data_IF_167447125902
#
_entry.id   IF_167447125902
#
_cell.length_a   1.000
_cell.length_b   1.000
_cell.length_c   1.000
_cell.angle_alpha   90.00
_cell.angle_beta   90.00
_cell.angle_gamma   90.00
#
_symmetry.space_group_name_H-M   'P 1'
#
loop_
_entity.id
_entity.type
_entity.pdbx_description
1 polymer ?
#
# COMPACT_ATOMS: atom_id res chain seq x y z
N UNK A 1 15.94 20.44 23.60
CA UNK A 1 16.20 21.65 22.00
C UNK A 1 15.06 21.34 21.00
N UNK A 2 15.10 22.56 20.51
CA UNK A 2 14.04 23.38 19.47
C UNK A 2 14.62 23.15 17.90
N UNK A 3 14.48 21.31 17.81
CA UNK A 3 15.55 20.95 16.24
C UNK A 3 14.33 20.96 15.07
N UNK A 4 13.14 21.08 15.32
CA UNK A 4 12.31 20.75 13.98
C UNK A 4 11.41 21.93 13.58
N UNK A 5 11.16 23.09 14.58
CA UNK A 5 10.42 24.10 14.74
C UNK A 5 11.25 25.34 15.37
N UNK A 6 11.51 26.69 13.83
CA UNK A 6 12.72 27.71 14.75
C UNK A 6 11.39 28.35 15.79
N UNK A 7 12.72 28.90 16.44
CA UNK A 7 12.66 29.75 17.47
C UNK A 7 11.14 30.87 17.01
N UNK A 8 11.51 31.56 15.88
CA UNK A 8 10.85 32.40 15.18
C UNK A 8 9.22 32.34 14.85
N UNK A 9 9.07 30.79 14.52
CA UNK A 9 7.48 30.30 15.18
C UNK A 9 7.19 30.46 16.29
N UNK A 10 7.84 30.12 17.31
CA UNK A 10 7.03 29.57 18.69
C UNK A 10 7.03 31.18 19.57
N UNK A 11 7.62 32.09 19.18
CA UNK A 11 7.82 33.30 20.14
C UNK A 11 6.29 34.09 19.88
N UNK A 12 5.93 34.14 18.74
CA UNK A 12 4.49 34.39 18.93
C UNK A 12 3.30 34.36 19.32
N UNK A 13 3.56 32.70 19.48
CA UNK A 13 2.33 31.85 20.59
C UNK A 13 2.40 32.57 21.80
N UNK A 14 3.40 33.35 22.37
CA UNK A 14 3.32 34.09 23.65
C UNK A 14 3.80 35.20 23.74
N UNK A 15 3.97 35.78 22.70
CA UNK A 15 3.69 37.44 22.83
C UNK A 15 2.71 38.05 23.53
N UNK A 16 1.40 37.49 23.95
CA UNK A 16 0.58 38.25 24.58
C UNK A 16 1.01 37.91 26.23
N UNK A 17 2.15 37.18 26.72
CA UNK A 17 2.58 37.26 28.06
C UNK A 17 3.70 38.01 28.10
N UNK A 18 4.55 38.38 27.55
CA UNK A 18 5.33 39.56 27.36
C UNK A 18 4.82 41.22 28.41
N UNK A 19 5.75 41.10 29.15
CA UNK A 19 5.48 42.81 29.78
C UNK A 19 4.07 42.69 30.70
N UNK A 20 3.80 41.49 31.63
CA UNK A 20 3.00 41.67 32.18
C UNK A 20 3.34 40.89 33.27
N UNK A 21 2.20 41.21 34.36
CA UNK A 21 2.37 40.00 35.63
C UNK A 21 1.65 38.80 35.81
N UNK A 22 2.28 38.09 35.65
CA UNK A 22 1.10 36.66 35.53
C UNK A 22 1.74 35.75 37.00
N UNK A 23 0.76 34.70 37.26
CA UNK A 23 0.80 33.96 38.21
C UNK A 23 1.67 32.83 37.22
N UNK A 24 2.43 31.66 38.12
CA UNK A 24 2.81 30.68 37.21
C UNK A 24 1.74 29.55 36.47
N UNK A 25 0.57 29.90 37.05
CA UNK A 25 -0.65 29.12 36.67
C UNK A 25 -0.97 29.63 34.98
N UNK A 26 -1.09 31.22 35.24
CA UNK A 26 -1.28 32.31 33.97
C UNK A 26 0.07 31.38 33.12
N UNK A 27 0.98 31.59 33.18
CA UNK A 27 2.26 31.07 32.82
C UNK A 27 2.56 29.87 32.34
N UNK A 28 2.20 29.28 32.91
CA UNK A 28 1.85 27.52 32.44
C UNK A 28 1.00 27.38 31.21
N UNK A 29 -0.26 28.26 31.34
CA UNK A 29 -1.23 28.06 30.12
C UNK A 29 -1.00 28.87 28.97
N UNK A 30 -0.35 29.71 29.20
CA UNK A 30 0.60 30.58 28.06
C UNK A 30 1.41 29.67 26.95
N UNK A 31 2.49 28.96 27.87
CA UNK A 31 3.19 27.92 27.31
C UNK A 31 2.85 26.62 27.07
N UNK A 32 1.95 25.93 26.71
CA UNK A 32 0.63 25.36 26.39
C UNK A 32 0.69 25.26 25.15
N UNK A 33 0.37 26.80 24.57
CA UNK A 33 0.37 26.96 23.33
C UNK A 33 1.27 26.76 22.42
N UNK A 34 2.24 26.54 23.19
CA UNK A 34 3.64 25.84 22.30
C UNK A 34 3.37 24.46 22.16
N UNK A 35 3.07 23.61 23.01
CA UNK A 35 2.74 22.31 23.03
C UNK A 35 1.52 21.92 22.28
N UNK A 36 0.75 22.71 22.38
CA UNK A 36 -0.58 22.77 20.84
C UNK A 36 -0.40 22.65 19.91
N UNK A 37 0.78 23.34 19.48
CA UNK A 37 1.27 24.12 17.83
C UNK A 37 2.30 22.77 17.01
N UNK A 38 3.19 22.22 18.35
CA UNK A 38 4.05 20.72 18.33
C UNK A 38 2.68 19.73 17.75
N UNK A 39 2.15 19.17 18.74
CA UNK A 39 1.22 18.97 18.26
C UNK A 39 0.44 18.50 16.96
N UNK A 40 -0.17 19.82 16.49
CA UNK A 40 -0.92 20.01 15.29
C UNK A 40 0.23 19.80 14.06
N UNK A 41 1.49 19.66 14.18
CA UNK A 41 2.48 19.92 13.36
C UNK A 41 2.88 18.13 13.33
N UNK A 42 2.09 17.14 13.86
CA UNK A 42 2.62 16.19 14.30
C UNK A 42 3.61 15.56 15.29
N UNK A 43 4.11 16.51 16.02
CA UNK A 43 4.93 15.94 16.85
C UNK A 43 4.38 15.67 18.37
N UNK A 44 3.39 14.21 18.17
CA UNK A 44 2.83 13.93 19.33
C UNK A 44 3.07 13.86 20.92
N UNK A 45 4.33 14.09 20.83
CA UNK A 45 5.29 13.95 22.35
C UNK A 45 5.42 14.37 22.95
N UNK A 46 5.86 15.93 21.58
CA UNK A 46 6.64 17.21 22.60
C UNK A 46 5.81 17.90 23.38
N UNK A 47 6.30 18.25 24.37
CA UNK A 47 5.95 19.37 25.42
C UNK A 47 6.91 20.73 25.68
N UNK A 48 6.59 21.15 26.21
CA UNK A 48 6.94 22.59 26.26
C UNK A 48 6.56 22.79 27.89
N UNK A 49 7.50 23.09 28.57
CA UNK A 49 7.40 23.30 30.30
C UNK A 49 8.15 24.44 30.52
N UNK A 50 7.93 24.71 32.02
CA UNK A 50 9.33 25.81 32.39
C UNK A 50 9.67 25.43 33.82
N UNK A 51 10.99 24.88 33.06
CA UNK A 51 12.27 24.24 34.30
C UNK A 51 11.82 24.96 35.84
N UNK A 52 12.38 24.24 36.92
CA UNK A 52 12.54 25.12 38.20
C UNK A 52 13.96 25.83 37.81
N UNK A 53 13.74 27.09 37.91
CA UNK A 53 14.29 28.30 37.96
C UNK A 53 14.01 29.44 38.75
N UNK A 54 14.88 29.97 39.11
CA UNK A 54 14.86 31.49 40.06
C UNK A 54 14.90 32.44 38.59
N UNK A 55 13.87 33.40 38.61
CA UNK A 55 13.73 34.35 37.87
C UNK A 55 14.23 35.85 38.11
N UNK A 56 14.95 35.82 37.22
CA UNK A 56 15.57 37.33 37.64
C UNK A 56 15.46 38.25 35.96
N UNK A 57 15.45 39.17 36.99
CA UNK A 57 14.96 40.70 35.21
C UNK A 57 13.63 40.14 34.94
N UNK A 58 12.79 39.51 35.29
CA UNK A 58 11.42 39.47 34.67
C UNK A 58 11.84 38.27 33.73
N UNK A 59 13.05 37.59 33.82
CA UNK A 59 13.31 36.26 32.41
C UNK A 59 12.84 35.11 33.09
N UNK A 60 12.19 34.45 32.01
CA UNK A 60 11.74 32.96 32.13
C UNK A 60 11.79 32.28 30.87
N UNK A 61 12.64 30.99 31.23
CA UNK A 61 13.38 30.13 30.17
C UNK A 61 11.99 28.89 30.15
N UNK A 62 11.69 29.21 29.00
CA UNK A 62 10.78 28.21 28.63
C UNK A 62 11.52 26.65 27.86
N UNK A 63 11.50 26.05 28.32
CA UNK A 63 12.37 24.35 27.57
C UNK A 63 11.14 23.95 26.85
N UNK A 64 11.53 22.85 25.62
CA UNK A 64 10.58 22.10 24.46
C UNK A 64 11.59 21.21 24.85
N UNK A 65 10.81 19.80 24.70
CA UNK A 65 11.18 18.49 24.90
C UNK A 65 10.24 18.24 23.40
N UNK A 66 11.31 17.68 22.44
CA UNK A 66 10.30 17.71 21.33
C UNK A 66 10.12 15.81 21.11
N UNK A 67 10.94 15.19 21.96
CA UNK A 67 10.57 13.72 22.21
C UNK A 67 11.44 12.78 20.77
N UNK A 68 12.77 12.07 21.53
CA UNK A 68 13.25 11.35 20.15
C UNK A 68 12.67 9.62 20.91
N UNK A 69 12.89 8.74 19.40
CA UNK A 69 12.52 7.72 19.32
C UNK A 69 13.97 7.11 19.62
N UNK A 70 14.51 6.00 20.70
CA UNK A 70 15.38 5.47 21.28
C UNK A 70 15.03 4.00 20.93
N UNK A 71 14.14 2.80 21.35
CA UNK A 71 13.96 1.80 20.46
C UNK A 71 12.49 1.39 19.93
N UNK A 72 12.12 0.60 19.14
CA UNK A 72 10.94 -0.11 18.52
C UNK A 72 11.23 -1.68 18.74
N UNK A 73 9.98 -1.98 19.41
CA UNK A 73 10.01 -3.46 20.09
C UNK A 73 8.55 -3.59 18.96
N UNK A 74 8.66 -5.31 18.69
CA UNK A 74 7.41 -5.60 17.95
C UNK A 74 6.91 -6.70 19.42
N UNK A 75 6.05 -7.22 19.36
CA UNK A 75 4.79 -8.00 20.31
C UNK A 75 4.03 -8.64 18.81
N UNK A 76 4.71 -9.79 18.42
CA UNK A 76 4.24 -10.14 17.65
C UNK A 76 3.07 -11.72 17.71
N UNK A 77 1.83 -11.27 17.33
CA UNK A 77 0.91 -12.16 17.33
C UNK A 77 0.53 -13.03 15.78
N UNK A 78 0.89 -12.58 14.51
CA UNK A 78 1.07 -12.73 13.40
C UNK A 78 1.60 -14.21 12.95
N UNK A 79 1.57 -14.59 11.94
CA UNK A 79 1.72 -15.74 11.25
C UNK A 79 3.57 -15.21 10.53
N UNK A 80 3.36 -14.10 10.17
CA UNK A 80 4.35 -12.95 9.76
C UNK A 80 6.02 -13.14 10.84
N UNK A 81 6.94 -13.66 10.26
CA UNK A 81 8.19 -13.54 10.91
C UNK A 81 8.38 -12.77 11.40
N UNK A 82 9.07 -12.12 12.54
CA UNK A 82 9.50 -11.28 13.54
C UNK A 82 10.33 -10.44 12.68
N UNK A 83 11.70 -10.91 12.38
CA UNK A 83 12.93 -10.28 11.55
C UNK A 83 11.97 -9.39 10.20
N UNK A 84 10.89 -10.32 9.75
CA UNK A 84 10.23 -9.52 8.38
C UNK A 84 9.52 -7.84 8.90
N UNK A 85 8.87 -8.43 10.06
CA UNK A 85 8.56 -7.16 10.52
C UNK A 85 9.42 -5.96 11.35
N UNK A 86 10.60 -6.55 12.12
CA UNK A 86 11.50 -5.73 12.28
C UNK A 86 12.01 -4.77 11.40
N UNK A 87 11.75 -5.65 10.30
CA UNK A 87 12.57 -5.02 8.83
C UNK A 87 11.37 -3.37 8.70
N UNK A 88 10.61 -3.72 8.49
CA UNK A 88 9.66 -2.85 8.35
C UNK A 88 9.98 -1.36 8.94
N UNK A 89 9.58 -1.76 10.50
CA UNK A 89 10.19 -0.92 11.21
C UNK A 89 11.49 -0.17 11.03
N UNK A 90 12.39 -0.82 11.31
CA UNK A 90 13.88 -0.59 10.85
C UNK A 90 14.04 0.55 9.44
N UNK A 91 13.48 -0.09 8.60
CA UNK A 91 13.57 1.05 7.16
C UNK A 91 12.57 2.16 7.50
N UNK A 92 11.91 2.59 8.66
CA UNK A 92 11.57 4.00 8.81
C UNK A 92 12.45 4.68 8.95
N UNK A 93 13.23 4.40 9.80
CA UNK A 93 15.00 4.94 10.44
C UNK A 93 14.19 6.02 11.51
N UNK A 94 13.02 5.32 12.12
CA UNK A 94 13.10 6.07 13.00
C UNK A 94 13.86 6.23 14.70
N UNK A 95 15.14 5.42 14.92
CA UNK A 95 15.64 5.78 15.78
C UNK A 95 16.74 7.06 16.03
N UNK A 96 16.76 7.51 17.49
CA UNK A 96 17.48 8.46 17.25
C UNK A 96 16.75 9.77 16.74
N UNK A 97 15.62 9.89 15.87
CA UNK A 97 14.65 10.88 15.86
C UNK A 97 13.68 11.17 16.68
N UNK A 98 13.28 12.53 16.41
CA UNK A 98 11.86 12.96 16.66
C UNK A 98 10.63 12.19 16.64
N UNK A 99 9.64 11.79 17.26
CA UNK A 99 8.76 11.08 16.98
C UNK A 99 7.84 11.85 16.07
N UNK A 100 7.30 11.60 15.24
CA UNK A 100 6.44 12.62 13.99
C UNK A 100 5.20 11.14 13.57
N UNK A 101 4.49 11.84 13.52
CA UNK A 101 3.03 10.80 13.72
C UNK A 101 2.88 10.39 12.21
N UNK A 102 3.71 10.98 11.10
CA UNK A 102 3.23 10.77 9.58
C UNK A 102 4.05 9.76 9.23
N UNK A 103 5.57 9.58 10.05
CA UNK A 103 6.55 8.87 10.05
C UNK A 103 6.27 7.17 10.80
N UNK A 104 5.80 7.24 11.76
CA UNK A 104 5.31 5.94 13.07
C UNK A 104 4.27 5.61 12.12
N UNK A 105 3.19 6.65 11.60
CA UNK A 105 1.73 5.74 10.97
C UNK A 105 1.79 5.08 9.74
N UNK A 106 3.14 5.82 8.87
CA UNK A 106 3.40 5.17 7.66
C UNK A 106 3.71 3.27 7.97
N UNK A 107 5.33 3.20 9.45
CA UNK A 107 5.08 1.64 9.42
C UNK A 107 4.49 1.45 10.08
N UNK A 108 3.57 1.63 11.16
CA UNK A 108 2.14 0.89 11.39
C UNK A 108 1.64 0.46 10.04
N UNK A 109 1.15 1.32 9.29
CA UNK A 109 0.26 0.94 7.89
C UNK A 109 0.80 0.05 7.08
N UNK A 110 2.51 0.04 7.00
CA UNK A 110 2.66 -1.20 6.04
C UNK A 110 3.22 -2.24 6.55
N UNK A 111 2.85 -2.04 8.00
CA UNK A 111 2.92 -3.58 8.60
C UNK A 111 1.64 -4.37 8.65
N UNK A 112 0.32 -3.01 8.44
CA UNK A 112 -0.99 -3.78 8.62
C UNK A 112 -1.09 -4.27 6.84
N UNK A 113 -0.54 -3.75 6.38
CA UNK A 113 -0.74 -4.03 4.93
C UNK A 113 0.25 -5.92 4.44
N UNK A 114 1.00 -6.18 5.33
CA UNK A 114 1.35 -7.73 4.86
C UNK A 114 0.50 -8.95 5.46
N UNK A 115 0.31 -9.88 4.24
CA UNK A 115 -0.87 -10.51 4.33
C UNK A 115 -0.45 -11.42 5.43
N UNK A 116 -1.75 -11.94 6.19
CA UNK A 116 -1.72 -12.80 7.56
C UNK A 116 -1.66 -11.45 8.86
N UNK A 117 -1.27 -10.12 8.74
CA UNK A 117 -1.06 -9.64 9.63
C UNK A 117 -2.48 -8.76 9.84
N UNK A 118 -3.33 -8.93 11.21
CA UNK A 118 -4.22 -8.46 11.52
C UNK A 118 -4.23 -6.68 11.98
N UNK A 119 -4.92 -6.40 13.06
CA UNK A 119 -4.59 -5.12 13.87
C UNK A 119 -3.60 -4.84 13.96
N UNK A 120 -3.12 -3.91 14.03
CA UNK A 120 -1.46 -3.44 14.11
C UNK A 120 -1.68 -1.92 14.78
N UNK A 121 -1.23 -1.65 16.40
CA UNK A 121 -1.22 -1.09 17.46
C UNK A 121 -0.06 -0.27 17.62
N UNK A 122 0.51 0.89 17.51
CA UNK A 122 1.56 2.06 18.10
C UNK A 122 1.40 1.77 19.55
N UNK A 123 2.47 1.86 20.67
CA UNK A 123 2.18 2.03 21.66
C UNK A 123 3.54 2.88 22.18
N UNK A 124 3.48 4.21 22.49
CA UNK A 124 4.48 5.28 23.06
C UNK A 124 4.53 5.00 24.42
N UNK A 125 6.17 3.93 24.95
CA UNK A 125 6.53 4.42 26.09
C UNK A 125 7.26 5.80 26.76
N UNK A 126 8.04 6.20 28.14
CA UNK A 126 8.76 6.77 28.25
C UNK A 126 9.84 5.67 28.34
N UNK A 127 10.46 6.62 27.63
CA UNK A 127 12.32 5.79 27.48
C UNK A 127 12.80 6.54 29.04
N UNK A 128 13.88 5.62 28.87
CA UNK A 128 14.73 5.79 30.55
C UNK A 128 15.53 7.31 30.73
N UNK A 129 15.98 8.27 29.77
CA UNK A 129 16.07 9.15 30.05
C UNK A 129 14.75 10.51 29.57
N UNK A 130 15.43 11.16 30.16
CA UNK A 130 14.15 12.64 30.34
C UNK A 130 14.00 13.22 28.55
N UNK A 131 12.94 13.17 28.05
CA UNK A 131 12.88 13.42 26.30
C UNK A 131 12.93 12.21 25.89
N UNK A 132 12.92 11.46 26.09
CA UNK A 132 13.48 9.91 24.79
C UNK A 132 11.83 8.99 25.16
N UNK A 133 11.54 8.23 24.28
CA UNK A 133 10.18 7.08 24.16
C UNK A 133 10.98 6.05 23.44
N UNK A 134 10.13 4.97 23.84
CA UNK A 134 10.43 3.56 23.29
C UNK A 134 8.91 3.24 22.44
N UNK A 135 9.05 2.77 21.17
CA UNK A 135 7.89 2.32 20.54
C UNK A 135 7.60 0.66 20.50
N UNK A 136 6.18 0.44 21.18
CA UNK A 136 6.07 -0.91 21.25
C UNK A 136 4.99 -1.23 19.77
N UNK A 137 4.92 -1.80 19.33
CA UNK A 137 3.63 -2.29 17.99
C UNK A 137 3.70 -3.73 18.35
N UNK A 138 2.30 -3.51 18.83
CA UNK A 138 1.37 -5.20 18.95
C UNK A 138 0.88 -5.45 17.26
N UNK A 139 1.27 -6.09 16.57
CA UNK A 139 1.14 -6.75 15.41
C UNK A 139 0.07 -8.21 15.84
N UNK A 140 -1.70 -7.81 15.48
CA UNK A 140 -2.46 -9.12 15.60
C UNK A 140 -1.86 -10.20 14.87
N UNK A 141 -3.29 -11.02 14.89
CA UNK A 141 -3.27 -12.04 13.50
C UNK A 141 -3.96 -11.59 12.62
N UNK A 142 -4.14 -12.03 11.69
CA UNK A 142 -4.78 -11.80 10.31
C UNK A 142 -5.46 -13.55 10.04
N UNK A 143 -6.15 -13.25 8.56
CA UNK A 143 -6.40 -14.41 7.61
C UNK A 143 -5.33 -14.67 7.44
N UNK A 144 -5.05 -16.01 7.39
CA UNK A 144 -4.10 -16.47 6.61
C UNK A 144 -4.62 -17.37 5.79
N UNK A 145 -5.90 -17.33 5.22
CA UNK A 145 -6.75 -18.07 3.95
C UNK A 145 -8.10 -16.98 3.67
N UNK A 146 -8.27 -16.52 2.45
CA UNK A 146 -9.23 -15.75 1.88
C UNK A 146 -9.81 -16.28 0.96
N UNK A 147 -11.17 -16.08 0.53
CA UNK A 147 -11.95 -16.77 -0.85
C UNK A 147 -12.89 -16.54 -0.85
N UNK A 148 -13.23 -16.24 -2.10
CA UNK A 148 -14.86 -15.74 -2.39
C UNK A 148 -15.44 -16.73 -3.56
N UNK A 149 -16.60 -17.27 -3.99
CA UNK A 149 -16.61 -17.69 -5.28
C UNK A 149 -17.97 -16.61 -5.53
N UNK A 150 -18.23 -16.47 -6.35
CA UNK A 150 -19.71 -15.69 -7.23
C UNK A 150 -20.04 -15.91 -8.90
N UNK A 151 -21.79 -15.63 -8.98
CA UNK A 151 -21.46 -16.08 -10.09
C UNK A 151 -22.34 -14.83 -10.57
N UNK A 152 -22.09 -14.43 -11.71
CA UNK A 152 -22.83 -13.53 -12.40
C UNK A 152 -22.97 -13.85 -13.77
N UNK A 153 -23.43 -12.78 -14.66
CA UNK A 153 -24.25 -12.50 -16.21
C UNK A 153 -23.54 -11.43 -16.99
N UNK A 154 -21.62 -11.00 -16.86
CA UNK A 154 -21.25 -10.34 -17.12
C UNK A 154 -20.41 -11.03 -18.53
N UNK A 155 -20.54 -11.97 -18.83
CA UNK A 155 -19.48 -12.52 -19.79
C UNK A 155 -19.70 -12.31 -20.85
N UNK A 156 -19.43 -12.72 -21.87
CA UNK A 156 -19.57 -12.40 -23.39
C UNK A 156 -20.51 -13.61 -24.15
N UNK A 157 -21.65 -12.86 -24.76
CA UNK A 157 -22.62 -13.92 -25.26
C UNK A 157 -22.49 -14.72 -26.18
N UNK A 158 -21.00 -14.81 -26.87
CA UNK A 158 -20.41 -15.74 -27.85
C UNK A 158 -19.57 -17.05 -26.90
N UNK A 159 -19.01 -16.33 -25.89
CA UNK A 159 -17.98 -17.47 -25.06
C UNK A 159 -18.85 -17.97 -23.26
N UNK A 160 -20.12 -17.35 -23.35
CA UNK A 160 -20.41 -17.45 -22.52
C UNK A 160 -21.26 -16.69 -21.19
N UNK A 161 -22.30 -16.21 -21.24
CA UNK A 161 -22.80 -14.78 -20.42
C UNK A 161 -23.03 -15.39 -18.92
N UNK A 162 -23.22 -16.61 -18.55
CA UNK A 162 -23.18 -16.92 -17.40
C UNK A 162 -21.61 -17.19 -16.91
N UNK A 163 -21.21 -16.99 -15.52
CA UNK A 163 -20.13 -17.02 -15.14
C UNK A 163 -19.52 -17.32 -13.96
N UNK A 164 -19.16 -18.20 -13.53
CA UNK A 164 -18.52 -19.11 -11.78
C UNK A 164 -17.22 -18.68 -12.04
N UNK A 165 -17.49 -17.67 -10.86
CA UNK A 165 -15.76 -17.11 -10.53
C UNK A 165 -15.44 -17.42 -8.79
N UNK A 166 -14.27 -18.66 -9.34
CA UNK A 166 -13.85 -19.04 -7.74
C UNK A 166 -12.20 -17.86 -7.59
N UNK A 167 -11.74 -17.46 -6.15
CA UNK A 167 -10.57 -17.44 -5.63
C UNK A 167 -10.29 -17.08 -4.17
N UNK A 168 -9.12 -18.09 -4.11
CA UNK A 168 -8.68 -18.03 -3.19
C UNK A 168 -7.13 -17.73 -2.91
N UNK A 169 -7.27 -17.26 -1.80
CA UNK A 169 -5.81 -16.42 -1.17
C UNK A 169 -5.02 -17.15 -0.20
N UNK A 170 -4.11 -17.63 0.05
CA UNK A 170 -2.97 -17.73 1.16
C UNK A 170 -2.40 -16.78 1.64
N UNK A 171 -2.27 -16.26 2.64
CA UNK A 171 -1.55 -14.82 3.46
C UNK A 171 -0.31 -15.84 3.94
N UNK A 172 0.70 -15.35 3.91
CA UNK A 172 1.67 -15.32 4.27
C UNK A 172 2.52 -17.09 4.26
N UNK A 173 2.30 -18.23 3.57
CA UNK A 173 2.15 -19.15 3.80
C UNK A 173 3.73 -19.52 4.58
N UNK A 174 4.96 -18.87 3.95
CA UNK A 174 6.04 -19.19 3.92
C UNK A 174 6.64 -17.98 5.71
N UNK A 175 5.70 -17.50 6.17
CA UNK A 175 6.02 -16.53 7.28
C UNK A 175 7.25 -15.58 6.81
N UNK A 176 6.67 -14.66 5.53
CA UNK A 176 7.44 -13.58 4.80
C UNK A 176 6.97 -12.95 4.24
N UNK A 177 5.47 -12.69 5.14
CA UNK A 177 4.39 -11.29 4.58
C UNK A 177 4.26 -11.56 3.36
N UNK A 178 3.87 -12.79 2.41
CA UNK A 178 3.83 -13.79 0.94
C UNK A 178 2.53 -13.94 1.02
N UNK A 179 2.43 -13.49 -0.48
CA UNK A 179 0.86 -14.51 -0.75
C UNK A 179 1.03 -15.01 -2.05
N UNK A 180 -0.08 -16.52 -1.92
CA UNK A 180 -0.40 -16.82 -2.96
C UNK A 180 -2.06 -16.63 -2.93
N UNK A 181 -2.21 -16.58 -4.80
CA UNK A 181 -3.69 -15.82 -5.25
C UNK A 181 -3.60 -17.02 -6.14
N UNK A 182 -4.89 -17.86 -6.31
CA UNK A 182 -5.91 -18.86 -7.03
C UNK A 182 -6.83 -18.05 -7.46
N UNK A 183 -6.97 -18.11 -8.77
CA UNK A 183 -8.39 -17.18 -9.19
C UNK A 183 -8.78 -18.48 -10.76
N UNK A 184 -10.04 -18.61 -11.03
CA UNK A 184 -10.47 -19.39 -11.36
C UNK A 184 -11.91 -19.15 -12.03
N UNK A 185 -12.07 -18.74 -13.41
CA UNK A 185 -13.82 -18.43 -14.29
C UNK A 185 -13.87 -19.50 -15.13
N UNK A 186 -15.31 -19.85 -14.96
CA UNK A 186 -15.91 -21.07 -16.41
C UNK A 186 -17.11 -20.32 -16.39
N UNK A 187 -17.58 -20.83 -18.01
CA UNK A 187 -18.66 -20.22 -18.33
C UNK A 187 -19.46 -21.08 -18.68
N UNK A 188 -21.32 -20.93 -19.18
CA UNK A 188 -21.69 -21.93 -19.64
C UNK A 188 -21.53 -22.07 -21.62
N UNK A 189 -20.60 -21.26 -21.97
CA UNK A 189 -20.07 -21.39 -23.23
C UNK A 189 -18.76 -21.36 -23.31
N UNK A 190 -18.10 -22.71 -22.78
CA UNK A 190 -16.99 -23.22 -22.63
C UNK A 190 -15.56 -22.34 -22.46
N UNK A 191 -15.50 -21.21 -21.88
CA UNK A 191 -14.59 -20.49 -21.46
C UNK A 191 -14.46 -20.62 -20.41
N UNK A 192 -12.66 -21.41 -19.82
CA UNK A 192 -12.36 -21.37 -18.66
C UNK A 192 -10.98 -20.15 -18.68
N UNK A 193 -10.49 -19.75 -17.44
CA UNK A 193 -9.32 -19.38 -17.17
C UNK A 193 -9.02 -19.72 -15.92
N UNK A 194 -8.21 -19.57 -15.80
CA UNK A 194 -7.24 -20.10 -14.62
C UNK A 194 -5.85 -18.73 -14.50
N UNK A 195 -5.40 -18.61 -13.12
CA UNK A 195 -4.61 -18.07 -12.69
C UNK A 195 -3.70 -18.86 -11.42
N UNK A 196 -2.29 -18.28 -11.45
CA UNK A 196 -1.68 -18.62 -10.42
C UNK A 196 -0.44 -17.64 -10.09
N UNK A 197 -0.27 -16.53 -9.09
CA UNK A 197 0.08 -15.60 -8.64
C UNK A 197 0.56 -15.91 -7.44
N UNK A 198 2.05 -15.60 -7.09
CA UNK A 198 2.90 -15.19 -5.91
C UNK A 198 3.84 -14.02 -6.03
N UNK A 199 3.57 -13.28 -4.56
CA UNK A 199 4.29 -12.08 -4.60
C UNK A 199 4.83 -12.28 -3.26
N UNK A 200 6.23 -11.47 -2.42
CA UNK A 200 6.30 -11.06 -1.91
C UNK A 200 6.87 -9.55 -1.29
N UNK A 201 6.93 -9.54 0.47
CA UNK A 201 7.60 -8.12 0.42
C UNK A 201 9.20 -8.46 0.44
N UNK A 202 9.97 -7.50 -0.66
CA UNK A 202 11.19 -7.34 -0.92
C UNK A 202 12.35 -6.13 0.14
N UNK A 203 11.33 -5.59 0.31
CA UNK A 203 12.21 -4.39 1.04
C UNK A 203 11.38 -3.83 2.36
N UNK A 204 11.73 -3.39 3.29
CA UNK A 204 10.73 -3.02 4.96
C UNK A 204 9.97 -1.27 4.25
N UNK A 205 10.70 -0.82 3.01
CA UNK A 205 9.56 0.19 2.60
C UNK A 205 8.38 0.15 1.98
N UNK A 206 8.28 -1.45 1.94
CA UNK A 206 7.10 -1.69 1.42
C UNK A 206 6.64 -2.35 -0.13
N UNK A 207 8.16 -2.55 -0.70
CA UNK A 207 8.40 -2.47 -1.97
C UNK A 207 8.03 -4.09 -2.11
N UNK A 208 7.05 -4.70 -2.80
CA UNK A 208 6.35 -5.78 -3.42
C UNK A 208 6.64 -6.75 -4.62
N UNK A 209 7.50 -7.64 -4.60
CA UNK A 209 7.46 -8.32 -6.46
C UNK A 209 6.82 -9.45 -5.99
N UNK A 210 6.80 -9.87 -7.69
CA UNK A 210 5.64 -11.09 -7.65
C UNK A 210 5.64 -11.64 -9.33
N UNK A 211 5.17 -12.90 -9.52
CA UNK A 211 5.19 -13.45 -10.83
C UNK A 211 3.60 -13.77 -10.85
N UNK A 212 3.13 -14.14 -11.96
CA UNK A 212 1.76 -15.11 -12.26
C UNK A 212 1.93 -16.00 -13.28
N UNK A 213 1.50 -16.66 -13.73
CA UNK A 213 0.53 -17.82 -14.81
C UNK A 213 -0.53 -17.79 -14.95
N UNK A 214 -1.42 -17.27 -16.24
CA UNK A 214 -2.54 -17.77 -16.27
C UNK A 214 -2.37 -18.30 -17.87
N UNK A 215 -3.62 -18.89 -17.68
CA UNK A 215 -3.60 -19.66 -18.86
C UNK A 215 -5.93 -19.48 -19.62
N UNK A 216 -5.86 -19.37 -20.32
CA UNK A 216 -7.50 -19.29 -21.10
C UNK A 216 -7.74 -20.01 -21.90
N UNK A 217 -9.10 -20.63 -22.10
CA UNK A 217 -9.17 -21.50 -23.57
C UNK A 217 -10.94 -20.72 -23.12
N UNK A 218 -11.55 -21.06 -25.08
CA UNK A 218 -12.63 -20.69 -25.15
C UNK A 218 -12.69 -21.53 -26.65
N UNK A 219 -14.20 -21.50 -26.98
CA UNK A 219 -15.14 -21.85 -28.13
C UNK A 219 -15.79 -20.94 -27.67
N UNK A 220 -15.95 -20.26 -29.76
CA UNK A 220 -17.17 -19.42 -29.90
C UNK A 220 -18.49 -19.97 -30.13
N UNK A 221 -19.76 -19.80 -29.20
CA UNK A 221 -20.83 -19.89 -29.47
C UNK A 221 -21.85 -19.77 -30.40
N UNK A 222 -23.39 -20.00 -30.23
CA UNK A 222 -24.12 -19.18 -30.89
C UNK A 222 -24.16 -19.19 -32.78
N UNK A 223 -24.52 -18.23 -32.92
CA UNK A 223 -24.50 -17.75 -34.60
C UNK A 223 -22.88 -18.29 -35.46
N UNK A 224 -21.98 -18.32 -34.06
CA UNK A 224 -20.05 -18.36 -34.67
C UNK A 224 -20.02 -20.11 -34.70
N UNK A 225 -21.04 -20.53 -34.41
CA UNK A 225 -20.88 -22.23 -33.61
C UNK A 225 -20.21 -23.10 -34.91
N UNK A 226 -20.92 -23.05 -35.92
CA UNK A 226 -20.35 -23.29 -37.50
C UNK A 226 -19.21 -23.32 -37.61
N UNK A 227 -18.13 -22.23 -37.09
CA UNK A 227 -17.05 -21.70 -37.43
C UNK A 227 -15.86 -22.89 -36.87
N UNK A 228 -16.49 -23.50 -35.89
CA UNK A 228 -15.58 -24.37 -34.71
C UNK A 228 -14.62 -23.63 -34.29
N UNK A 229 -14.88 -22.48 -34.04
CA UNK A 229 -13.07 -21.65 -33.73
C UNK A 229 -13.34 -21.41 -32.24
N UNK A 230 -12.25 -21.46 -31.67
CA UNK A 230 -11.38 -22.04 -30.26
C UNK A 230 -10.10 -21.17 -30.84
N UNK A 231 -10.09 -20.81 -28.93
CA UNK A 231 -8.84 -19.70 -29.15
C UNK A 231 -8.20 -20.26 -27.78
N UNK A 232 -6.82 -20.11 -27.25
CA UNK A 232 -5.85 -20.33 -26.33
C UNK A 232 -4.77 -19.26 -25.97
N UNK A 233 -4.84 -19.12 -24.81
CA UNK A 233 -3.74 -18.01 -24.41
C UNK A 233 -3.42 -18.15 -23.36
N UNK A 234 -2.16 -18.15 -23.02
CA UNK A 234 -0.96 -18.37 -22.28
C UNK A 234 -0.57 -16.94 -22.14
N UNK A 235 -0.18 -16.76 -20.27
CA UNK A 235 0.50 -15.41 -19.94
C UNK A 235 1.32 -15.80 -18.92
N UNK A 236 2.68 -15.43 -18.78
CA UNK A 236 3.56 -15.00 -17.99
C UNK A 236 3.99 -13.70 -17.58
N UNK A 237 3.37 -13.64 -16.10
CA UNK A 237 3.70 -12.22 -15.59
C UNK A 237 4.41 -12.17 -14.76
N UNK A 238 5.59 -10.64 -14.78
CA UNK A 238 6.19 -10.11 -13.42
C UNK A 238 5.46 -8.87 -13.24
N UNK A 239 5.56 -8.62 -11.83
CA UNK A 239 4.71 -7.10 -11.39
C UNK A 239 5.70 -6.64 -10.12
N UNK A 240 5.41 -5.57 -9.99
CA UNK A 240 6.41 -4.97 -8.68
C UNK A 240 5.07 -4.08 -8.31
N UNK A 241 4.63 -3.83 -6.66
CA UNK A 241 3.78 -2.97 -6.02
C UNK A 241 4.98 -2.18 -5.25
N UNK A 242 4.86 -0.81 -5.19
CA UNK A 242 5.58 0.44 -4.24
C UNK A 242 4.64 1.54 -3.78
N UNK A 243 4.51 1.79 -2.39
CA UNK A 243 3.83 2.45 -1.87
C UNK A 243 4.62 3.92 -2.12
N UNK A 244 4.16 4.91 -2.70
CA UNK A 244 4.98 6.01 -2.84
C UNK A 244 4.86 6.85 -1.49
N UNK A 245 2.99 6.92 -1.31
CA UNK A 245 2.37 7.57 -0.25
C UNK A 245 1.86 6.58 0.77
N UNK A 246 2.31 6.55 1.82
CA UNK A 246 1.09 5.35 2.90
C UNK A 246 1.10 6.07 4.29
N UNK A 247 -0.30 6.41 3.89
CA UNK A 247 -0.52 7.75 5.34
C UNK A 247 -2.46 7.35 5.70
N UNK A 248 -2.56 7.69 6.80
CA UNK A 248 -3.90 7.92 7.01
C UNK A 248 -5.60 8.43 6.03
N UNK A 249 -4.75 9.72 5.52
CA UNK A 249 -5.23 10.56 4.53
C UNK A 249 -5.53 10.12 3.41
N UNK A 250 -3.79 9.89 3.17
CA UNK A 250 -3.71 9.58 1.47
C UNK A 250 -2.51 9.02 1.45
N UNK A 251 -2.77 7.89 0.62
CA UNK A 251 -2.32 6.68 -0.50
C UNK A 251 -1.80 6.96 -1.78
N UNK A 252 -0.39 6.70 -1.83
CA UNK A 252 -0.38 6.74 -4.04
C UNK A 252 0.75 5.60 -3.76
N UNK A 253 0.19 4.60 -4.89
CA UNK A 253 1.15 3.48 -5.08
C UNK A 253 1.35 3.94 -6.70
N UNK A 254 2.97 2.85 -7.01
CA UNK A 254 2.95 2.98 -8.11
C UNK A 254 3.31 1.36 -8.62
N UNK A 255 2.75 0.75 -9.57
CA UNK A 255 2.58 -0.73 -10.26
C UNK A 255 3.59 -0.64 -11.36
N UNK A 256 4.17 -1.38 -11.58
CA UNK A 256 4.79 -1.75 -12.92
C UNK A 256 4.38 -3.45 -13.33
N UNK A 257 4.10 -4.04 -14.28
CA UNK A 257 3.55 -5.06 -15.07
C UNK A 257 4.30 -4.81 -16.24
N UNK A 258 5.02 -6.46 -16.19
CA UNK A 258 5.23 -6.85 -17.68
C UNK A 258 4.69 -8.69 -18.02
N UNK A 259 4.12 -8.79 -19.34
CA UNK A 259 3.40 -9.84 -19.47
C UNK A 259 3.92 -10.07 -20.73
N UNK A 260 4.20 -11.67 -21.05
CA UNK A 260 4.67 -12.49 -21.67
C UNK A 260 3.06 -13.06 -22.66
N UNK A 261 2.66 -12.83 -23.22
CA UNK A 261 1.71 -13.75 -23.96
C UNK A 261 1.88 -14.84 -25.28
N UNK A 262 1.11 -15.90 -25.21
CA UNK A 262 1.40 -16.85 -25.76
C UNK A 262 -0.35 -16.76 -26.46
N UNK A 263 -0.36 -16.58 -28.17
CA UNK A 263 -2.18 -16.44 -28.29
C UNK A 263 -2.30 -17.71 -29.45
N UNK A 264 -2.89 -18.30 -29.27
CA UNK A 264 -3.36 -19.18 -30.33
C UNK A 264 -4.61 -18.94 -30.83
N UNK A 265 -5.50 -18.40 -31.80
CA UNK A 265 -6.52 -18.80 -32.80
C UNK A 265 -6.48 -19.84 -33.95
N UNK A 266 -7.61 -20.85 -33.80
CA UNK A 266 -8.27 -21.58 -34.71
C UNK A 266 -9.35 -21.51 -35.14
N UNK A 267 -9.87 -21.68 -36.34
CA UNK A 267 -11.21 -21.93 -36.73
C UNK A 267 -10.73 -23.40 -37.88
N UNK A 268 -11.40 -24.05 -37.02
CA UNK A 268 -11.36 -25.52 -37.68
C UNK A 268 -12.38 -25.61 -39.29
N UNK A 269 -13.17 -24.64 -39.23
CA UNK A 269 -14.17 -24.83 -40.11
C UNK A 269 -13.60 -24.75 -41.46
N UNK A 270 -12.44 -23.99 -41.41
CA UNK A 270 -11.39 -23.16 -42.57
C UNK A 270 -10.28 -23.81 -42.79
N UNK A 271 -9.70 -25.09 -41.30
CA UNK A 271 -8.21 -24.85 -41.37
C UNK A 271 -7.33 -24.19 -40.95
N UNK A 272 -7.71 -22.84 -40.10
CA UNK A 272 -6.91 -21.86 -39.96
C UNK A 272 -6.35 -21.92 -38.64
N UNK A 273 -5.31 -22.05 -38.28
CA UNK A 273 -4.60 -21.82 -37.48
C UNK A 273 -3.90 -20.37 -37.09
N UNK A 274 -3.56 -19.49 -36.15
CA UNK A 274 -2.80 -18.05 -36.25
C UNK A 274 -2.34 -17.84 -34.80
N UNK A 275 -1.20 -17.73 -35.01
CA UNK A 275 -0.25 -17.99 -33.67
C UNK A 275 0.44 -16.64 -33.34
N UNK A 276 0.27 -15.82 -32.25
CA UNK A 276 0.34 -14.80 -32.10
C UNK A 276 1.33 -14.46 -30.92
N UNK A 277 2.79 -13.49 -30.75
CA UNK A 277 2.88 -13.58 -29.09
C UNK A 277 3.03 -12.11 -28.90
N UNK A 278 2.66 -11.47 -27.55
CA UNK A 278 2.49 -9.89 -27.38
C UNK A 278 3.28 -9.86 -26.17
N UNK A 279 4.18 -9.39 -25.98
CA UNK A 279 4.73 -8.46 -25.02
C UNK A 279 4.61 -7.22 -24.39
N UNK A 280 3.45 -6.98 -23.30
CA UNK A 280 2.78 -5.72 -22.58
C UNK A 280 3.66 -5.35 -21.60
N UNK A 281 4.19 -4.36 -21.34
CA UNK A 281 4.89 -3.66 -20.43
C UNK A 281 3.40 -2.79 -19.98
N UNK A 282 3.09 -2.60 -18.43
CA UNK A 282 2.28 -1.30 -18.01
C UNK A 282 2.41 -0.96 -16.77
N UNK A 283 2.65 0.18 -16.91
CA UNK A 283 2.94 1.46 -15.48
C UNK A 283 1.76 1.92 -15.33
N UNK A 284 1.43 2.26 -14.19
CA UNK A 284 0.38 2.55 -13.29
C UNK A 284 0.98 2.94 -12.28
N UNK A 285 0.35 4.75 -11.83
CA UNK A 285 -0.05 5.31 -10.85
C UNK A 285 -1.03 5.47 -10.07
N UNK A 286 -1.35 5.14 -8.65
CA UNK A 286 -2.70 5.39 -8.57
C UNK A 286 -2.87 5.72 -6.93
N UNK A 287 -3.86 6.60 -6.60
CA UNK A 287 -3.79 7.02 -5.12
C UNK A 287 -5.67 6.96 -4.76
N UNK A 288 -5.85 7.42 -3.63
CA UNK A 288 -7.03 7.76 -2.57
C UNK A 288 -6.48 8.52 -1.83
N UNK A 289 -7.48 9.52 -1.26
CA UNK A 289 -7.40 11.00 -0.45
C UNK A 289 -8.48 10.96 0.02
N UNK A 290 -8.55 11.33 1.61
CA UNK A 290 -9.46 11.80 2.03
C UNK A 290 -9.40 13.35 2.35
N UNK A 291 -10.46 13.76 1.90
CA UNK A 291 -10.31 15.64 2.91
C UNK A 291 -11.38 15.71 3.83
N UNK A 292 -10.73 16.41 4.51
CA UNK A 292 -11.84 17.01 5.75
C UNK A 292 -11.93 17.95 5.35
N UNK A 293 -12.13 18.95 4.43
CA UNK A 293 -12.71 20.08 4.28
C UNK A 293 -14.12 20.24 3.61
N UNK A 294 -14.90 20.50 4.36
CA UNK A 294 -16.22 20.68 4.56
C UNK A 294 -17.30 19.46 4.20
N UNK A 295 -16.65 18.21 5.41
CA UNK A 295 -17.20 17.09 5.27
C UNK A 295 -16.28 15.96 4.68
N UNK A 296 -16.08 14.83 4.91
CA UNK A 296 -15.16 14.03 4.58
C UNK A 296 -15.32 13.97 3.22
N UNK A 297 -14.58 13.72 2.33
CA UNK A 297 -14.81 13.43 0.63
C UNK A 297 -13.57 12.24 0.74
N UNK A 298 -13.96 11.52 0.01
CA UNK A 298 -13.02 10.25 -0.34
C UNK A 298 -12.93 10.21 -2.28
N UNK A 299 -11.85 10.55 -2.74
CA UNK A 299 -11.66 10.52 -3.88
C UNK A 299 -10.31 9.77 -4.46
N UNK A 300 -10.48 9.01 -5.77
CA UNK A 300 -9.23 8.17 -6.04
C UNK A 300 -9.26 8.43 -7.46
N UNK A 301 -7.93 7.88 -8.15
CA UNK A 301 -7.68 8.51 -9.41
C UNK A 301 -6.32 7.74 -9.48
N UNK A 302 -6.47 7.54 -11.03
CA UNK A 302 -5.37 6.49 -11.60
C UNK A 302 -5.00 6.96 -13.04
N UNK A 303 -3.44 6.62 -13.04
CA UNK A 303 -2.87 6.76 -14.46
C UNK A 303 -2.59 5.64 -14.99
N UNK A 304 -2.80 5.24 -15.71
CA UNK A 304 -2.19 4.55 -16.59
C UNK A 304 -1.49 4.48 -17.84
N UNK A 305 -0.54 3.55 -17.94
CA UNK A 305 0.78 3.63 -19.35
C UNK A 305 1.04 2.31 -19.69
N UNK A 306 0.16 1.97 -20.71
CA UNK A 306 0.52 0.50 -21.74
C UNK A 306 1.22 0.74 -22.81
N UNK A 307 2.26 -0.08 -22.86
CA UNK A 307 3.06 0.21 -24.27
C UNK A 307 3.48 -1.70 -24.50
N UNK A 308 3.02 -1.89 -25.42
CA UNK A 308 3.20 -3.43 -26.32
C UNK A 308 3.55 -4.05 -27.37
N UNK A 309 4.09 -4.93 -27.62
CA UNK A 309 5.10 -5.43 -29.16
C UNK A 309 3.73 -6.79 -29.33
N UNK A 310 3.44 -6.63 -30.73
CA UNK A 310 2.58 -7.75 -31.32
C UNK A 310 3.45 -8.78 -32.65
N UNK A 311 4.07 -10.06 -32.17
CA UNK A 311 4.15 -10.28 -32.71
C UNK A 311 3.62 -11.53 -34.05
N UNK A 312 3.09 -11.84 -34.80
CA UNK A 312 2.62 -12.96 -35.77
C UNK A 312 2.94 -13.67 -36.43
N UNK A 313 3.11 -14.79 -35.90
CA UNK A 313 3.79 -15.40 -36.35
C UNK A 313 3.77 -16.85 -37.36
N UNK A 314 2.54 -16.23 -38.02
CA UNK A 314 1.65 -17.12 -39.06
C UNK A 314 1.31 -16.43 -40.44
N UNK A 315 2.45 -16.65 -41.36
CA UNK A 315 3.13 -15.92 -42.60
C UNK A 315 0.90 -15.38 -43.54
N UNK A 316 0.15 -16.47 -43.24
CA UNK A 316 -1.36 -16.19 -43.53
C UNK A 316 -1.40 -15.03 -43.16
N UNK A 317 -1.47 -14.74 -41.48
CA UNK A 317 -2.44 -13.92 -40.91
C UNK A 317 -1.63 -12.21 -40.67
N UNK A 318 -0.66 -12.31 -41.14
CA UNK A 318 0.25 -11.64 -41.33
C UNK A 318 0.05 -10.28 -42.41
N UNK A 319 -0.49 -11.05 -43.75
CA UNK A 319 -1.32 -10.54 -44.94
C UNK A 319 -2.48 -10.25 -44.62
N UNK A 320 -2.89 -10.44 -44.10
CA UNK A 320 -4.10 -10.11 -43.57
C UNK A 320 -3.94 -8.61 -42.93
N UNK A 321 -3.92 -8.65 -41.96
CA UNK A 321 -3.47 -7.79 -41.38
C UNK A 321 -2.49 -6.31 -41.40
N UNK A 322 -1.85 -6.39 -42.75
CA UNK A 322 -1.24 -5.05 -43.81
C UNK A 322 -2.16 -4.59 -44.55
N UNK A 323 -3.44 -5.01 -44.66
CA UNK A 323 -5.01 -4.91 -45.46
C UNK A 323 -5.51 -4.34 -44.91
N UNK A 324 -5.88 -4.31 -43.07
CA UNK A 324 -7.39 -3.97 -42.77
C UNK A 324 -6.32 -2.23 -41.99
#
# INVERSE_FOLDING_TARGET
GMANIPREELLPLIADLQGKRLTLGELREGVKKITVYYRERGYVVARAYIPAQEIKDGSVLVQVLEGTLVSGSIDNHSRVKEWVLQRVLDAQDLNGKVIASSTTDRGLLLLADLPSVGKVAGKLRPGEKVGTSDLIVSVGAGKNTEGNISLDTYGNRYTGQNRLNGRIAFNSPTGLGDRIDLMATVTDEDLVYGRVAYDLPVTGNGLRLGAALSSSSYELGQEFANLDAQGNAKTSSLYAVYPIVRGLNSNVWLTGNFEHRNLEDEVKSVNSIVDKTADVGTVEIFGDMVDAYGGARYSTWRISGLFGDLSIDTPSAFAIHQHG
#
